data_IF_085513683594
#
_entry.id   IF_085513683594
#
_cell.length_a   1.000
_cell.length_b   1.000
_cell.length_c   1.000
_cell.angle_alpha   90.00
_cell.angle_beta   90.00
_cell.angle_gamma   90.00
#
_symmetry.space_group_name_H-M   'P 1'
#
loop_
_entity.id
_entity.type
_entity.pdbx_description
1 polymer ?
#
# COMPACT_ATOMS: atom_id res chain seq x y z
N UNK A 1 -5.39 -31.24 -7.80
CA UNK A 1 -5.63 -30.82 -8.73
C UNK A 1 -4.39 -29.54 -8.71
N UNK A 2 -3.28 -30.04 -9.06
CA UNK A 2 -2.42 -28.34 -8.79
C UNK A 2 -2.35 -27.30 -10.22
N UNK A 3 -3.18 -26.41 -9.81
CA UNK A 3 -2.97 -25.31 -10.64
C UNK A 3 -1.73 -24.80 -11.20
N UNK A 4 -1.07 -24.90 -12.07
CA UNK A 4 0.34 -24.19 -12.62
C UNK A 4 0.68 -22.82 -12.02
N UNK A 5 1.76 -22.66 -11.13
CA UNK A 5 2.10 -21.62 -10.69
C UNK A 5 3.06 -20.93 -11.53
N UNK A 6 2.57 -21.21 -13.04
CA UNK A 6 3.20 -20.00 -13.86
C UNK A 6 2.58 -18.86 -14.13
N UNK A 7 1.61 -18.58 -12.99
CA UNK A 7 0.94 -17.18 -13.45
C UNK A 7 1.72 -15.83 -12.37
N UNK A 8 2.46 -16.06 -11.42
CA UNK A 8 3.18 -15.18 -10.99
C UNK A 8 4.37 -14.70 -10.91
N UNK A 9 5.01 -13.83 -11.46
CA UNK A 9 6.28 -13.23 -12.06
C UNK A 9 6.48 -12.20 -11.11
N UNK A 10 5.70 -11.60 -9.76
CA UNK A 10 5.45 -10.92 -8.75
C UNK A 10 6.39 -11.42 -7.84
N UNK A 11 7.35 -11.03 -6.99
CA UNK A 11 7.51 -11.18 -5.74
C UNK A 11 6.22 -10.79 -4.38
N UNK A 12 6.59 -11.55 -3.59
CA UNK A 12 6.16 -11.53 -2.44
C UNK A 12 4.87 -12.92 -2.17
N UNK A 13 5.71 -13.81 -2.65
CA UNK A 13 5.47 -15.59 -2.64
C UNK A 13 6.41 -15.32 -1.63
N UNK A 14 6.35 -15.82 0.12
CA UNK A 14 7.04 -15.90 1.27
C UNK A 14 6.65 -16.76 1.63
N UNK A 15 7.61 -17.34 2.38
CA UNK A 15 7.59 -18.07 3.65
C UNK A 15 7.00 -17.66 4.57
N UNK A 16 6.01 -17.90 5.41
CA UNK A 16 5.81 -19.57 5.66
C UNK A 16 4.30 -19.85 4.55
N UNK A 17 3.86 -19.06 4.73
CA UNK A 17 2.41 -19.08 3.50
C UNK A 17 2.85 -19.51 2.21
N UNK A 18 3.29 -19.16 1.75
CA UNK A 18 3.57 -19.34 0.19
C UNK A 18 2.80 -18.52 -0.93
N UNK A 19 2.41 -18.65 -1.69
CA UNK A 19 1.46 -18.62 -2.21
C UNK A 19 0.02 -18.51 -1.60
N UNK A 20 -0.50 -17.62 -1.15
CA UNK A 20 -1.93 -17.09 -0.29
C UNK A 20 -3.02 -16.46 -0.63
N UNK A 21 -3.73 -17.18 -1.39
CA UNK A 21 -5.36 -16.83 -1.98
C UNK A 21 -6.55 -17.63 -1.93
N UNK A 22 -6.98 -16.83 -0.46
CA UNK A 22 -8.00 -17.66 0.30
C UNK A 22 -9.56 -17.46 -0.38
N UNK A 23 -9.67 -16.36 -1.23
CA UNK A 23 -10.58 -15.79 -2.08
C UNK A 23 -10.87 -16.26 -3.74
N UNK A 24 -9.50 -16.78 -3.69
CA UNK A 24 -9.38 -16.98 -5.20
C UNK A 24 -9.36 -15.60 -6.12
N UNK A 25 -9.22 -14.59 -5.62
CA UNK A 25 -9.07 -13.07 -6.47
C UNK A 25 -7.89 -13.13 -7.16
N UNK A 26 -7.27 -14.02 -7.48
CA UNK A 26 -6.50 -13.78 -8.38
C UNK A 26 -6.79 -14.88 -9.75
N UNK A 27 -7.65 -15.76 -9.83
CA UNK A 27 -8.24 -16.78 -10.44
C UNK A 27 -8.62 -16.39 -11.49
N UNK A 28 -8.35 -16.65 -12.68
CA UNK A 28 -8.93 -16.46 -13.92
C UNK A 28 -8.89 -14.74 -14.43
N UNK A 29 -8.11 -13.99 -13.83
CA UNK A 29 -7.75 -12.56 -13.73
C UNK A 29 -6.24 -12.42 -14.92
N UNK A 30 -6.48 -11.79 -15.92
CA UNK A 30 -4.95 -11.46 -16.58
C UNK A 30 -4.23 -10.56 -16.08
N UNK A 31 -3.38 -11.06 -17.26
CA UNK A 31 -1.89 -10.02 -16.21
C UNK A 31 -1.68 -8.46 -16.02
N UNK A 32 -2.35 -8.01 -16.94
CA UNK A 32 -3.02 -6.22 -16.55
C UNK A 32 -3.64 -6.25 -15.09
N UNK A 33 -4.65 -7.23 -14.62
CA UNK A 33 -5.84 -7.31 -13.61
C UNK A 33 -4.64 -7.22 -12.58
N UNK A 34 -3.84 -8.77 -12.45
CA UNK A 34 -3.11 -8.96 -11.29
C UNK A 34 -1.81 -8.07 -11.03
N UNK A 35 -1.53 -6.88 -11.94
CA UNK A 35 -0.48 -5.55 -11.99
C UNK A 35 -1.12 -4.70 -11.57
N UNK A 36 -2.67 -4.23 -11.37
CA UNK A 36 -3.37 -3.54 -10.58
C UNK A 36 -3.50 -3.99 -9.15
N UNK A 37 -3.83 -5.03 -8.82
CA UNK A 37 -3.98 -5.60 -7.78
C UNK A 37 -2.64 -5.50 -6.75
N UNK A 38 -1.67 -5.98 -7.84
CA UNK A 38 -0.64 -5.70 -6.96
C UNK A 38 -0.43 -4.27 -6.42
N UNK A 39 -0.50 -3.48 -7.42
CA UNK A 39 -0.31 -2.14 -7.07
C UNK A 39 -1.03 -1.54 -5.78
N UNK A 40 -2.11 -2.07 -5.75
CA UNK A 40 -3.57 -1.55 -4.69
C UNK A 40 -2.85 -2.50 -3.39
N UNK A 41 -2.10 -3.41 -3.28
CA UNK A 41 -1.49 -4.32 -2.42
C UNK A 41 -0.36 -3.29 -2.07
N UNK A 42 0.83 -3.08 -2.70
CA UNK A 42 1.82 -2.20 -2.39
C UNK A 42 1.45 -0.57 -1.74
N UNK A 43 0.44 -0.25 -2.50
CA UNK A 43 -0.10 1.42 -2.25
C UNK A 43 -1.00 1.46 -0.53
N UNK A 44 -1.70 -0.06 -0.12
CA UNK A 44 -2.65 -0.25 1.37
C UNK A 44 -1.21 -0.91 1.86
N UNK A 45 -0.20 -1.20 1.75
CA UNK A 45 1.02 -1.92 2.59
C UNK A 45 1.51 -0.89 2.90
N UNK A 46 2.07 0.34 2.40
CA UNK A 46 2.67 1.48 2.39
C UNK A 46 1.65 2.68 3.21
N UNK A 47 0.56 2.65 3.04
CA UNK A 47 -0.43 3.49 4.11
C UNK A 47 -0.56 3.09 5.08
N UNK A 48 -0.65 1.09 5.60
CA UNK A 48 -0.70 0.39 6.45
C UNK A 48 0.54 0.79 7.51
N UNK A 49 1.84 0.94 7.03
CA UNK A 49 2.93 1.15 7.54
C UNK A 49 3.35 2.70 8.16
N UNK A 50 2.70 3.48 7.68
CA UNK A 50 2.70 4.99 7.98
C UNK A 50 1.55 4.72 8.91
N UNK A 51 0.18 4.37 8.58
CA UNK A 51 -0.56 4.23 10.08
C UNK A 51 -0.35 3.64 11.26
N UNK A 52 0.59 2.17 10.98
CA UNK A 52 0.99 1.78 12.24
C UNK A 52 1.98 2.23 13.11
N UNK A 53 3.02 3.32 12.68
CA UNK A 53 3.44 4.17 13.25
C UNK A 53 3.03 5.63 13.35
N UNK A 54 2.11 6.42 13.08
CA UNK A 54 1.27 7.62 13.38
C UNK A 54 0.53 6.98 14.24
N UNK A 55 -0.43 5.94 14.67
CA UNK A 55 -1.38 6.01 15.66
C UNK A 55 -0.63 6.08 16.74
N UNK A 56 -0.15 5.10 16.93
CA UNK A 56 0.58 4.84 18.53
C UNK A 56 1.62 6.71 18.53
N UNK A 57 2.13 6.76 18.12
CA UNK A 57 2.60 8.58 17.72
C UNK A 57 1.73 9.39 18.46
N UNK A 58 0.91 9.28 17.66
CA UNK A 58 -0.38 10.46 17.57
C UNK A 58 -1.10 10.72 19.12
N UNK A 59 -1.30 9.14 19.62
CA UNK A 59 -1.71 9.14 21.00
C UNK A 59 -0.95 9.33 22.09
N UNK A 60 0.12 8.76 21.70
CA UNK A 60 1.58 9.73 23.03
C UNK A 60 1.60 10.97 23.16
N UNK A 61 1.24 11.86 21.62
CA UNK A 61 1.64 13.54 21.49
C UNK A 61 0.13 13.51 22.30
N UNK A 62 -0.82 13.68 21.69
CA UNK A 62 -2.19 14.37 22.71
C UNK A 62 -3.29 13.62 23.27
N UNK A 63 -2.64 12.32 23.91
CA UNK A 63 -3.43 11.64 24.91
C UNK A 63 -5.19 11.42 24.81
N UNK A 64 -4.90 11.50 23.21
CA UNK A 64 -6.81 11.46 22.01
C UNK A 64 -6.66 10.17 21.46
N UNK A 65 -7.87 9.77 21.38
CA UNK A 65 -7.85 8.03 20.47
C UNK A 65 -7.29 9.14 18.94
N UNK A 66 -6.77 8.13 18.38
CA UNK A 66 -6.11 8.52 16.70
C UNK A 66 -6.95 8.89 16.15
N UNK A 67 -7.73 8.33 16.07
CA UNK A 67 -9.18 8.26 15.59
C UNK A 67 -9.89 9.87 15.29
N UNK A 68 -9.59 10.42 16.51
CA UNK A 68 -10.23 11.34 16.59
C UNK A 68 -9.18 12.50 16.44
N UNK A 69 -8.00 12.67 16.22
CA UNK A 69 -6.78 13.34 16.28
C UNK A 69 -7.45 14.37 14.96
N UNK A 70 -7.87 14.20 13.79
CA UNK A 70 -8.38 15.09 12.87
C UNK A 70 -9.16 15.80 12.89
N UNK A 71 -10.33 15.48 13.67
CA UNK A 71 -11.70 15.86 14.21
C UNK A 71 -11.07 17.61 14.92
N UNK A 72 -9.92 17.71 15.65
CA UNK A 72 -9.75 18.65 16.40
C UNK A 72 -8.43 19.87 15.16
N UNK A 73 -8.00 19.26 14.04
CA UNK A 73 -6.80 19.22 14.05
C UNK A 73 -7.53 20.79 12.90
N UNK A 74 -6.49 21.91 12.94
CA UNK A 74 -6.42 23.31 12.15
C UNK A 74 -6.81 22.82 10.52
N UNK A 75 -7.59 23.08 10.41
CA UNK A 75 -8.09 23.54 8.88
C UNK A 75 -7.03 23.33 7.82
N UNK A 76 -5.75 24.42 8.16
CA UNK A 76 -4.88 24.40 7.26
C UNK A 76 -3.93 23.23 7.45
N UNK A 77 -3.70 22.53 8.22
CA UNK A 77 -3.24 21.54 8.77
C UNK A 77 -3.44 20.02 7.96
N UNK A 78 -4.92 20.08 7.97
CA UNK A 78 -5.94 19.53 7.17
C UNK A 78 -5.77 19.42 5.41
N UNK A 79 -5.68 20.74 5.06
CA UNK A 79 -5.10 21.01 4.02
C UNK A 79 -4.16 20.84 3.05
N UNK A 80 -3.22 20.97 3.87
CA UNK A 80 -1.54 20.88 3.65
C UNK A 80 -1.69 19.46 3.64
N UNK A 81 -1.90 18.56 4.78
CA UNK A 81 -2.13 17.06 4.33
C UNK A 81 -2.44 16.22 3.39
N UNK A 82 -3.79 16.72 3.03
CA UNK A 82 -4.51 16.26 2.04
C UNK A 82 -3.94 17.04 0.81
N UNK A 83 -3.58 17.98 0.69
CA UNK A 83 -2.64 18.62 -0.66
C UNK A 83 -0.70 17.70 -0.90
N UNK A 84 -0.25 17.58 0.28
CA UNK A 84 0.74 16.27 0.04
C UNK A 84 0.25 15.03 -0.53
N UNK A 85 -0.94 14.63 0.27
CA UNK A 85 -1.22 13.03 -0.08
C UNK A 85 -1.68 12.86 -1.51
N UNK A 86 -2.21 14.09 -2.04
CA UNK A 86 -3.04 14.16 -3.12
C UNK A 86 -2.06 14.79 -4.34
N UNK A 87 -0.73 15.13 -3.90
CA UNK A 87 0.29 15.58 -5.05
C UNK A 87 0.91 13.94 -5.31
N UNK A 88 1.05 13.35 -4.13
CA UNK A 88 1.82 12.14 -4.42
C UNK A 88 1.03 11.03 -5.50
N UNK A 89 -0.42 10.79 -4.86
CA UNK A 89 -1.14 9.77 -5.74
C UNK A 89 -1.61 10.83 -6.87
N UNK A 90 -0.88 11.83 -7.27
CA UNK A 90 -1.44 11.90 -8.79
C UNK A 90 -0.05 12.00 -9.57
N UNK A 91 1.22 11.81 -8.89
CA UNK A 91 2.55 11.60 -9.39
C UNK A 91 2.27 10.34 -9.52
N UNK A 92 1.63 9.13 -8.54
CA UNK A 92 1.50 7.80 -8.64
C UNK A 92 0.94 7.46 -10.11
N UNK A 93 -0.27 8.26 -10.54
CA UNK A 93 -1.13 7.94 -11.47
C UNK A 93 -0.81 7.82 -12.60
N UNK A 94 0.10 9.68 -12.71
CA UNK A 94 0.49 9.78 -13.89
C UNK A 94 1.91 8.86 -14.27
N UNK A 95 2.57 8.36 -13.67
CA UNK A 95 3.61 7.57 -13.83
C UNK A 95 3.02 6.47 -14.40
N UNK A 96 1.85 5.37 -13.62
CA UNK A 96 1.34 4.12 -13.33
C UNK A 96 0.48 3.67 -14.75
N UNK A 97 -0.59 4.87 -14.81
CA UNK A 97 -1.58 4.53 -15.86
C UNK A 97 -1.55 5.47 -17.21
N UNK A 98 -2.56 4.44 -17.92
CA UNK A 98 -2.47 5.40 -19.24
C UNK A 98 -2.96 6.09 -18.97
N UNK A 99 -2.81 7.55 -20.18
CA UNK A 99 -4.08 9.06 -20.13
C UNK A 99 -5.36 8.56 -20.93
N UNK A 100 -6.37 8.97 -20.04
CA UNK A 100 -7.95 8.45 -20.29
C UNK A 100 -8.03 9.14 -21.23
N UNK A 101 -7.64 10.49 -21.76
CA UNK A 101 -7.65 11.82 -22.54
C UNK A 101 -7.70 10.93 -23.63
N UNK A 102 -6.67 10.47 -24.26
CA UNK A 102 -6.26 9.73 -25.61
C UNK A 102 -6.79 9.12 -26.26
N UNK A 103 -7.46 7.74 -25.36
CA UNK A 103 -9.04 6.60 -26.10
C UNK A 103 -9.54 6.69 -24.73
N UNK A 104 -10.67 6.46 -24.86
CA UNK A 104 -11.57 6.30 -24.00
C UNK A 104 -11.97 4.82 -23.94
N UNK A 105 -10.97 3.82 -23.97
CA UNK A 105 -10.71 2.63 -23.79
C UNK A 105 -10.04 2.63 -23.70
N UNK A 106 -8.60 3.09 -22.81
CA UNK A 106 -7.70 3.66 -22.11
C UNK A 106 -8.19 3.52 -20.07
N UNK A 107 -9.55 3.88 -19.50
CA UNK A 107 -9.92 4.50 -18.57
C UNK A 107 -9.19 3.09 -17.33
N UNK A 108 -8.90 3.00 -16.44
CA UNK A 108 -8.47 2.21 -15.54
C UNK A 108 -7.09 1.16 -16.07
N UNK A 109 -6.06 1.41 -17.23
CA UNK A 109 -5.17 0.80 -17.92
C UNK A 109 -4.10 0.94 -17.14
N UNK A 110 -3.13 -0.01 -16.93
CA UNK A 110 -1.93 0.27 -16.61
C UNK A 110 -0.80 0.29 -17.83
N UNK A 111 0.37 0.64 -17.72
CA UNK A 111 1.49 1.30 -18.47
C UNK A 111 1.86 -0.03 -18.94
N UNK A 112 2.04 -0.79 -19.75
CA UNK A 112 2.75 -2.20 -20.12
C UNK A 112 4.00 -2.50 -19.28
N UNK A 113 4.92 -1.44 -19.09
CA UNK A 113 6.38 -1.28 -18.92
C UNK A 113 6.23 -0.59 -17.30
N UNK A 114 5.04 -0.58 -16.73
CA UNK A 114 4.95 -0.12 -15.54
C UNK A 114 5.21 -1.13 -14.32
N UNK A 115 6.20 -1.46 -13.73
CA UNK A 115 6.80 -2.02 -12.30
C UNK A 115 5.27 -1.33 -10.96
N UNK A 116 4.62 -2.23 -10.59
CA UNK A 116 3.95 -1.88 -9.34
C UNK A 116 5.04 -1.54 -8.32
N UNK A 117 4.22 -0.08 -7.55
CA UNK A 117 4.93 0.38 -6.57
C UNK A 117 6.20 1.17 -6.93
N UNK A 118 6.22 1.69 -8.43
CA UNK A 118 7.53 2.08 -8.53
C UNK A 118 7.24 3.75 -8.40
N UNK A 119 7.22 4.95 -7.97
CA UNK A 119 7.27 6.00 -7.85
C UNK A 119 8.31 7.02 -8.63
N UNK A 120 9.14 6.09 -9.00
CA UNK A 120 10.23 7.35 -10.31
C UNK A 120 11.05 7.50 -8.87
N UNK A 121 11.21 7.05 -7.52
CA UNK A 121 12.41 7.32 -6.96
C UNK A 121 13.91 6.32 -7.15
N UNK A 122 14.43 6.84 -7.99
CA UNK A 122 15.55 5.85 -8.22
C UNK A 122 17.04 5.79 -6.97
N UNK A 123 16.18 5.35 -5.94
CA UNK A 123 17.72 5.13 -5.08
C UNK A 123 18.61 3.97 -5.16
N UNK A 124 19.70 4.66 -5.65
CA UNK A 124 21.24 3.72 -5.15
C UNK A 124 21.10 2.42 -4.68
N UNK A 125 20.11 1.41 -4.55
CA UNK A 125 20.56 0.37 -4.03
C UNK A 125 21.85 -0.40 -3.39
N UNK A 126 22.83 0.18 -4.49
CA UNK A 126 24.45 0.27 -4.30
C UNK A 126 24.70 0.33 -2.61
N UNK A 127 23.93 1.25 -1.84
CA UNK A 127 24.50 1.72 -0.50
C UNK A 127 23.91 0.74 0.32
N UNK A 128 23.29 -0.03 0.09
CA UNK A 128 22.32 -1.41 1.22
C UNK A 128 22.75 -2.69 1.18
N UNK A 129 23.66 -2.81 -0.23
CA UNK A 129 24.16 -4.35 -0.34
C UNK A 129 23.19 -5.40 -0.41
N UNK A 130 21.64 -5.38 -0.81
CA UNK A 130 20.83 -5.90 -0.49
C UNK A 130 20.29 -6.36 -2.43
N UNK A 131 19.70 -7.37 -2.49
CA UNK A 131 18.97 -7.74 -3.61
C UNK A 131 18.26 -7.27 -3.78
N UNK A 132 17.65 -6.60 -4.48
CA UNK A 132 16.16 -6.09 -4.71
C UNK A 132 15.17 -7.10 -4.96
N UNK A 133 15.04 -8.24 -5.35
CA UNK A 133 14.51 -9.08 -4.78
C UNK A 133 13.81 -9.29 -3.41
N UNK A 134 15.06 -9.18 -2.34
CA UNK A 134 14.76 -8.98 -0.85
C UNK A 134 14.25 -7.99 -0.67
N UNK A 135 14.48 -6.59 -1.01
CA UNK A 135 14.05 -5.37 -0.85
C UNK A 135 12.11 -5.14 -1.05
N UNK A 136 11.87 -6.15 -1.90
CA UNK A 136 10.51 -5.50 -2.81
C UNK A 136 9.53 -6.61 -1.50
N UNK A 137 10.35 -8.44 -1.34
CA UNK A 137 9.36 -8.96 -0.38
C UNK A 137 9.76 -8.33 0.76
N UNK A 138 10.65 -7.70 1.16
CA UNK A 138 10.73 -7.11 3.08
C UNK A 138 9.18 -6.02 3.14
N UNK A 139 9.28 -5.12 1.72
CA UNK A 139 8.31 -3.78 1.63
C UNK A 139 6.74 -4.94 1.70
N UNK A 140 6.57 -5.57 0.87
CA UNK A 140 5.30 -6.10 0.59
C UNK A 140 4.83 -6.85 2.09
N UNK A 141 5.97 -7.83 3.09
CA UNK A 141 5.83 -8.45 4.15
C UNK A 141 5.65 -7.78 5.49
N UNK A 142 6.28 -6.64 5.24
CA UNK A 142 6.26 -5.01 5.93
C UNK A 142 4.79 -4.74 6.27
N UNK A 143 4.23 -4.43 4.97
CA UNK A 143 3.44 -3.59 4.55
C UNK A 143 1.87 -4.49 4.99
N UNK A 144 2.27 -5.71 4.78
CA UNK A 144 0.52 -6.95 5.18
C UNK A 144 0.72 -6.91 6.69
N UNK A 145 1.71 -7.00 7.55
CA UNK A 145 1.73 -7.14 8.86
C UNK A 145 1.34 -5.32 9.65
N UNK A 146 1.64 -4.58 8.67
CA UNK A 146 0.95 -3.25 9.31
C UNK A 146 -0.02 -2.90 8.70
N UNK A 147 -1.15 -3.59 7.75
CA UNK A 147 -1.89 -3.32 7.11
C UNK A 147 -3.00 -4.21 8.60
N UNK A 148 -2.99 -5.51 8.89
CA UNK A 148 -3.27 -6.31 10.19
C UNK A 148 -3.32 -5.25 11.06
N UNK A 149 -2.08 -4.77 11.79
CA UNK A 149 -1.65 -4.25 13.17
C UNK A 149 -2.43 -2.85 13.41
N UNK A 150 -2.68 -1.78 12.20
CA UNK A 150 -2.85 -0.76 12.15
C UNK A 150 -4.81 -1.02 12.51
N UNK A 151 -5.03 -2.13 11.25
CA UNK A 151 -6.81 -2.33 11.53
C UNK A 151 -6.88 -2.79 13.11
N UNK A 152 -6.04 -2.96 13.36
CA UNK A 152 -6.59 -4.27 14.91
C UNK A 152 -6.12 -2.62 15.94
N UNK A 153 -5.05 -1.83 15.76
CA UNK A 153 -5.88 -0.81 16.86
C UNK A 153 -6.73 0.26 16.44
N UNK A 154 -7.09 0.40 15.21
CA UNK A 154 -8.28 1.37 14.79
C UNK A 154 -9.14 0.71 15.43
N UNK A 155 -9.76 -1.00 14.99
CA UNK A 155 -11.09 -1.69 15.82
C UNK A 155 -10.76 -1.91 17.06
N UNK A 156 -9.69 -1.99 17.79
CA UNK A 156 -9.56 -1.38 19.34
C UNK A 156 -10.18 -0.36 19.74
N UNK A 157 -9.16 0.82 19.24
CA UNK A 157 -10.07 1.88 19.59
C UNK A 157 -11.88 2.40 19.74
N UNK A 158 -12.17 1.75 18.15
CA UNK A 158 -13.67 2.27 17.80
C UNK A 158 -14.46 0.84 19.55
N UNK A 159 -13.99 0.11 19.71
CA UNK A 159 -14.61 -0.99 20.53
C UNK A 159 -14.55 -0.75 21.70
N UNK A 160 -13.56 0.11 22.28
CA UNK A 160 -12.94 0.48 23.70
C UNK A 160 -13.00 1.32 24.03
N UNK A 161 -13.40 2.60 22.81
CA UNK A 161 -13.68 4.33 23.24
C UNK A 161 -12.55 4.81 23.82
N UNK A 162 -11.14 4.06 24.10
CA UNK A 162 -10.12 4.79 25.13
C UNK A 162 -9.04 4.80 23.88
N UNK A 163 -7.88 5.52 24.34
CA UNK A 163 -6.43 5.19 23.34
C UNK A 163 -5.83 4.12 23.82
N UNK A 164 -5.33 3.25 22.86
CA UNK A 164 -4.48 2.17 23.09
C UNK A 164 -3.14 2.43 24.13
N UNK A 165 -2.57 3.39 24.11
CA UNK A 165 -1.69 3.88 25.11
C UNK A 165 -2.03 4.46 26.26
#
# INVERSE_FOLDING_TARGET
>A
MFYSVNCFKFCGVTQPLGYFDPFGLANGKSQAELVKLREAELKHGRWGMISAVAIPVTEILTHEQSIHVLDNAKIINLALFTTLVGAAEFKSILLGWENPFTNSSNFFVMKKQYQPGDLGFNIPLSFLDKDETFMLNAELNNGRLAMISSLGMIVQELITNKPIF
#
